data_IF_164397819837
#
_entry.id   IF_164397819837
#
_cell.length_a   1.000
_cell.length_b   1.000
_cell.length_c   1.000
_cell.angle_alpha   90.00
_cell.angle_beta   90.00
_cell.angle_gamma   90.00
#
_symmetry.space_group_name_H-M   'P 1'
#
loop_
_entity.id
_entity.type
_entity.pdbx_description
1 polymer ?
#
# COMPACT_ATOMS: atom_id res chain seq x y z
N UNK A 1 11.14 31.24 7.12
CA UNK A 1 11.23 31.29 5.74
C UNK A 1 11.55 29.52 5.92
N UNK A 2 11.09 29.10 4.68
CA UNK A 2 11.89 27.68 4.34
C UNK A 2 13.34 27.86 3.79
N UNK A 3 14.28 26.86 4.26
CA UNK A 3 15.81 26.88 3.60
C UNK A 3 15.36 26.84 2.28
N UNK A 4 16.30 27.74 1.73
CA UNK A 4 16.55 27.82 0.29
C UNK A 4 16.96 26.68 -0.13
N UNK A 5 17.24 25.87 -1.64
CA UNK A 5 17.59 24.75 -1.98
C UNK A 5 19.63 25.08 -1.83
N UNK A 6 20.07 26.09 -2.24
CA UNK A 6 21.17 26.49 -1.89
C UNK A 6 21.36 25.89 -0.38
N UNK A 7 20.81 26.51 0.81
CA UNK A 7 21.41 26.47 2.09
C UNK A 7 21.61 24.73 2.07
N UNK A 8 20.64 24.00 1.70
CA UNK A 8 20.41 22.31 2.08
C UNK A 8 21.14 21.51 1.24
N UNK A 9 21.87 22.00 0.17
CA UNK A 9 22.74 21.65 -0.59
C UNK A 9 24.43 21.85 0.05
N UNK A 10 24.60 23.11 0.52
CA UNK A 10 25.61 23.70 1.01
C UNK A 10 25.58 22.80 2.98
N UNK A 11 24.64 22.67 3.00
CA UNK A 11 24.16 21.78 5.00
C UNK A 11 25.37 19.75 4.30
N UNK A 12 24.40 19.75 3.03
CA UNK A 12 24.91 18.04 2.89
C UNK A 12 26.14 18.04 2.29
N UNK A 13 26.58 19.27 1.73
CA UNK A 13 28.10 19.27 1.15
C UNK A 13 29.48 19.53 2.77
N UNK A 14 28.58 20.24 3.87
CA UNK A 14 30.12 20.19 4.66
C UNK A 14 29.31 19.70 5.73
N UNK A 15 28.27 18.37 5.56
CA UNK A 15 27.65 17.81 6.85
C UNK A 15 28.94 16.59 7.25
N UNK A 16 30.25 16.30 6.86
CA UNK A 16 31.36 15.53 6.80
C UNK A 16 32.43 16.47 7.87
N UNK A 17 32.48 17.42 7.34
CA UNK A 17 33.24 18.63 8.09
C UNK A 17 33.00 19.73 9.42
N UNK A 18 31.75 18.74 9.81
CA UNK A 18 31.17 19.77 11.08
C UNK A 18 31.17 18.56 12.20
N UNK A 19 32.62 18.11 12.39
CA UNK A 19 32.69 17.88 13.84
C UNK A 19 31.73 18.90 15.21
N UNK A 20 32.20 19.88 14.94
CA UNK A 20 31.92 20.58 15.96
C UNK A 20 30.42 21.99 15.89
N UNK A 21 29.89 21.91 15.06
CA UNK A 21 28.59 22.77 15.08
C UNK A 21 27.37 21.95 15.95
N UNK A 22 27.25 22.59 17.35
CA UNK A 22 26.09 22.15 18.21
C UNK A 22 24.43 22.15 16.83
N UNK A 23 24.68 21.16 16.75
CA UNK A 23 23.24 20.87 15.73
C UNK A 23 21.98 20.16 16.71
N UNK A 24 21.36 21.19 16.08
CA UNK A 24 20.08 21.17 17.63
C UNK A 24 19.48 19.51 17.28
N UNK A 25 19.30 18.80 18.69
CA UNK A 25 19.22 17.45 18.55
C UNK A 25 18.84 17.16 17.48
N UNK A 26 19.12 16.23 16.63
CA UNK A 26 18.60 15.39 15.77
C UNK A 26 17.53 15.33 15.73
N UNK A 27 16.63 14.68 16.24
CA UNK A 27 14.81 15.36 16.76
C UNK A 27 14.16 17.00 16.52
N UNK A 28 14.53 17.77 16.79
CA UNK A 28 14.76 19.36 17.09
C UNK A 28 14.58 19.53 15.50
N UNK A 29 15.40 18.98 14.55
CA UNK A 29 15.88 19.81 13.55
C UNK A 29 14.91 18.93 12.40
N UNK A 30 14.62 17.44 12.77
CA UNK A 30 13.77 17.11 11.48
C UNK A 30 12.38 17.12 11.83
N UNK A 31 11.90 17.57 13.35
CA UNK A 31 10.64 18.16 14.00
C UNK A 31 10.18 19.50 12.99
N UNK A 32 11.18 20.48 13.01
CA UNK A 32 11.06 21.76 12.64
C UNK A 32 10.75 21.54 11.18
N UNK A 33 11.89 21.02 10.13
CA UNK A 33 11.64 20.60 8.88
C UNK A 33 10.38 19.93 8.70
N UNK A 34 9.96 19.24 9.31
CA UNK A 34 8.72 18.19 9.03
C UNK A 34 7.40 19.34 9.27
N UNK A 35 7.65 20.20 10.52
CA UNK A 35 6.35 21.13 10.33
C UNK A 35 6.43 21.97 9.16
N UNK A 36 7.66 22.65 8.99
CA UNK A 36 7.61 23.65 7.68
C UNK A 36 7.46 23.51 6.15
N UNK A 37 7.63 21.78 6.25
CA UNK A 37 7.44 21.25 4.82
C UNK A 37 6.06 20.45 5.00
N UNK A 38 5.87 20.33 6.00
CA UNK A 38 4.13 19.55 5.82
C UNK A 38 3.19 20.89 5.71
N UNK A 39 3.78 22.12 6.09
CA UNK A 39 2.26 23.05 6.38
C UNK A 39 2.31 23.89 5.04
N UNK A 40 3.92 23.95 3.91
CA UNK A 40 3.99 24.24 2.70
C UNK A 40 3.04 23.41 1.48
N UNK A 41 3.50 22.20 2.00
CA UNK A 41 2.72 21.23 0.92
C UNK A 41 1.70 21.08 1.13
N UNK A 42 0.99 20.71 2.33
CA UNK A 42 -0.01 20.52 2.77
C UNK A 42 -1.16 21.72 1.84
N UNK A 43 -0.44 22.94 2.15
CA UNK A 43 -1.29 24.43 1.03
C UNK A 43 -0.89 23.94 -0.37
N UNK A 44 -0.06 23.34 -0.69
CA UNK A 44 0.18 23.15 -2.18
C UNK A 44 -0.96 21.73 -2.36
N UNK A 45 -0.64 20.93 -2.24
CA UNK A 45 -1.60 19.96 -2.53
C UNK A 45 -3.36 20.03 -2.17
N UNK A 46 -3.66 21.19 -1.49
CA UNK A 46 -5.30 20.98 -1.49
C UNK A 46 -5.45 22.17 -2.74
N UNK A 47 -4.41 22.67 -2.97
CA UNK A 47 -4.82 23.74 -4.51
C UNK A 47 -4.52 22.90 -5.67
N UNK A 48 -3.83 21.83 -5.77
CA UNK A 48 -3.34 20.85 -6.44
C UNK A 48 -4.24 19.46 -6.66
N UNK A 49 -4.71 19.30 -5.46
CA UNK A 49 -6.02 18.10 -5.52
C UNK A 49 -6.80 18.05 -6.75
N UNK A 50 -6.91 18.76 -7.11
CA UNK A 50 -7.90 19.07 -8.17
C UNK A 50 -7.45 18.90 -9.94
N UNK A 51 -5.96 18.92 -9.93
CA UNK A 51 -5.59 19.11 -11.35
C UNK A 51 -4.98 17.39 -11.46
N UNK A 52 -4.78 16.73 -10.12
CA UNK A 52 -4.20 15.09 -10.37
C UNK A 52 -4.82 14.18 -11.06
N UNK A 53 -5.92 14.23 -10.87
CA UNK A 53 -6.85 13.18 -11.53
C UNK A 53 -6.56 12.87 -13.39
N UNK A 54 -5.68 13.74 -13.47
CA UNK A 54 -5.61 13.85 -15.30
C UNK A 54 -4.03 13.30 -15.73
N UNK A 55 -3.54 12.73 -14.60
CA UNK A 55 -2.12 12.94 -14.87
C UNK A 55 -1.75 11.04 -14.34
N UNK A 56 -2.77 10.44 -14.38
CA UNK A 56 -2.48 9.11 -13.92
C UNK A 56 -2.35 8.29 -15.13
N UNK A 57 -1.15 7.83 -15.71
CA UNK A 57 -1.22 7.01 -17.12
C UNK A 57 -1.56 6.06 -16.85
N UNK A 58 -1.92 5.64 -18.35
CA UNK A 58 -2.69 4.14 -18.73
C UNK A 58 -2.75 3.33 -17.52
N UNK A 59 -3.66 2.75 -17.32
CA UNK A 59 -3.80 1.33 -16.36
C UNK A 59 -2.20 0.19 -16.63
N UNK A 60 -1.20 0.37 -15.51
CA UNK A 60 -0.80 -0.45 -15.48
C UNK A 60 -1.16 -2.55 -15.31
N UNK A 61 -0.73 -3.07 -16.44
CA UNK A 61 -1.05 -4.37 -15.80
C UNK A 61 -0.35 -4.58 -14.91
N UNK A 62 -0.27 -5.12 -13.65
CA UNK A 62 0.51 -5.75 -12.50
C UNK A 62 0.74 -7.13 -11.84
N UNK A 63 1.26 -7.84 -12.14
CA UNK A 63 1.53 -9.17 -11.61
C UNK A 63 2.42 -9.45 -10.54
N UNK A 64 1.85 -9.59 -9.32
CA UNK A 64 2.36 -9.03 -7.67
C UNK A 64 2.17 -10.53 -7.50
N UNK A 65 3.62 -11.18 -7.51
CA UNK A 65 4.11 -11.78 -6.19
C UNK A 65 4.16 -11.58 -4.75
N UNK A 66 2.81 -11.57 -3.87
CA UNK A 66 2.91 -11.01 -2.72
C UNK A 66 3.11 -12.19 -1.58
N UNK A 67 4.02 -11.44 -0.83
CA UNK A 67 4.96 -12.45 0.43
C UNK A 67 5.31 -11.64 1.57
N UNK A 68 4.51 -10.63 1.36
CA UNK A 68 4.54 -9.64 2.94
C UNK A 68 4.02 -10.22 3.97
N UNK A 69 2.94 -11.07 4.28
CA UNK A 69 2.68 -12.10 5.33
C UNK A 69 3.72 -11.87 6.18
N UNK A 70 3.73 -11.86 7.93
CA UNK A 70 4.49 -12.01 8.83
C UNK A 70 3.36 -12.90 9.93
N UNK A 71 2.85 -12.43 10.42
CA UNK A 71 1.51 -13.66 11.24
C UNK A 71 1.51 -14.79 11.16
N UNK A 72 1.25 -15.06 9.38
CA UNK A 72 0.75 -16.98 9.53
C UNK A 72 2.23 -17.28 9.09
N UNK A 73 3.08 -16.78 8.89
CA UNK A 73 4.41 -17.23 9.01
C UNK A 73 5.30 -17.59 10.37
N UNK A 74 5.21 -16.84 11.01
CA UNK A 74 5.34 -17.00 12.67
C UNK A 74 4.53 -17.83 13.09
N UNK A 75 3.03 -18.10 13.09
CA UNK A 75 2.12 -18.95 12.72
C UNK A 75 2.96 -20.67 12.59
N UNK A 76 3.04 -20.55 11.31
CA UNK A 76 3.63 -21.52 10.31
C UNK A 76 4.91 -22.15 11.50
N UNK A 77 5.84 -21.46 11.56
CA UNK A 77 6.61 -21.14 12.30
C UNK A 77 6.87 -21.98 13.81
N UNK A 78 5.89 -21.53 14.73
CA UNK A 78 5.41 -21.68 15.83
C UNK A 78 5.17 -23.19 15.75
N UNK A 79 4.16 -23.51 14.86
CA UNK A 79 3.18 -24.84 14.72
C UNK A 79 4.64 -25.92 14.66
N UNK A 80 5.23 -25.76 13.86
CA UNK A 80 6.28 -26.44 13.13
C UNK A 80 7.71 -26.61 14.20
N UNK A 81 7.47 -25.53 15.36
CA UNK A 81 8.74 -26.00 16.08
C UNK A 81 10.00 -24.77 15.13
N UNK A 82 9.30 -24.41 14.27
CA UNK A 82 10.54 -23.58 13.54
C UNK A 82 11.06 -21.90 14.24
N UNK A 83 12.67 -21.82 14.35
CA UNK A 83 12.93 -20.11 14.95
C UNK A 83 12.26 -19.46 13.74
N UNK A 84 11.65 -18.00 14.19
CA UNK A 84 11.40 -17.13 13.37
C UNK A 84 11.92 -16.48 12.18
N UNK A 85 13.73 -16.56 12.70
CA UNK A 85 15.05 -16.31 11.55
C UNK A 85 14.71 -17.02 10.31
N UNK A 86 14.15 -18.16 10.23
CA UNK A 86 13.65 -18.92 9.31
C UNK A 86 12.72 -18.52 8.35
N UNK A 87 12.04 -17.40 8.17
CA UNK A 87 11.00 -16.52 7.83
C UNK A 87 12.15 -15.52 6.43
N UNK A 88 13.35 -15.08 7.15
CA UNK A 88 13.89 -14.56 6.28
C UNK A 88 14.35 -14.84 5.35
N UNK A 89 15.19 -16.35 5.63
CA UNK A 89 15.76 -17.29 4.57
C UNK A 89 14.96 -17.75 3.64
N UNK A 90 13.42 -17.72 4.50
CA UNK A 90 12.37 -18.74 3.30
C UNK A 90 11.71 -17.05 1.85
N UNK A 91 12.01 -16.26 2.48
CA UNK A 91 11.66 -15.03 1.64
C UNK A 91 12.49 -14.58 0.61
N UNK A 92 14.30 -14.65 1.41
CA UNK A 92 15.05 -14.34 -0.03
C UNK A 92 15.21 -15.83 -0.99
N UNK A 93 14.71 -16.71 -0.55
CA UNK A 93 14.38 -17.95 -1.64
C UNK A 93 13.16 -17.44 -2.47
N UNK A 94 12.05 -17.22 -2.02
CA UNK A 94 11.34 -16.73 -3.05
C UNK A 94 11.31 -15.65 -3.65
N UNK A 95 12.13 -14.32 -2.96
CA UNK A 95 13.01 -13.50 -4.30
C UNK A 95 13.39 -14.10 -5.38
N UNK A 96 14.47 -14.94 -4.83
CA UNK A 96 15.63 -15.76 -6.36
C UNK A 96 15.31 -16.03 -7.09
N UNK A 97 13.44 -17.34 -6.72
CA UNK A 97 12.63 -17.89 -7.56
C UNK A 97 12.33 -16.64 -8.40
N UNK A 98 11.42 -15.75 -8.25
CA UNK A 98 11.10 -14.51 -9.27
C UNK A 98 12.10 -13.68 -9.79
N UNK A 99 13.42 -13.59 -9.37
CA UNK A 99 14.43 -12.67 -10.25
C UNK A 99 14.39 -13.69 -11.17
N UNK A 100 14.52 -15.29 -10.84
CA UNK A 100 15.14 -15.84 -12.26
C UNK A 100 13.61 -16.54 -13.21
N UNK A 101 12.56 -16.38 -13.00
CA UNK A 101 11.51 -16.10 -13.72
C UNK A 101 11.44 -14.95 -14.35
N UNK A 102 11.68 -13.92 -13.89
CA UNK A 102 11.77 -12.29 -13.97
C UNK A 102 12.77 -12.42 -15.54
N UNK A 103 14.01 -12.70 -15.44
CA UNK A 103 15.20 -12.80 -16.35
C UNK A 103 14.67 -13.48 -17.80
N UNK A 104 13.57 -14.60 -17.43
CA UNK A 104 13.38 -15.11 -18.68
C UNK A 104 11.72 -14.70 -19.16
N UNK A 105 11.33 -13.91 -18.33
CA UNK A 105 9.71 -13.39 -18.90
C UNK A 105 10.15 -11.73 -19.62
N UNK A 106 9.49 -11.45 -20.57
CA UNK A 106 9.50 -9.80 -21.30
C UNK A 106 8.04 -9.03 -20.03
N UNK A 107 7.60 -9.86 -19.44
CA UNK A 107 6.45 -8.77 -18.91
C UNK A 107 6.68 -7.44 -17.87
N UNK A 108 6.88 -6.32 -18.94
CA UNK A 108 6.72 -5.21 -17.81
C UNK A 108 6.14 -4.75 -16.51
N UNK A 109 5.27 -5.48 -16.18
CA UNK A 109 4.25 -5.20 -14.88
C UNK A 109 4.68 -6.33 -14.06
N UNK A 110 5.70 -6.53 -13.85
CA UNK A 110 6.03 -7.76 -12.47
C UNK A 110 6.64 -6.87 -11.56
N UNK A 111 6.14 -7.46 -10.03
CA UNK A 111 6.13 -6.64 -8.97
C UNK A 111 6.32 -7.88 -8.00
N UNK A 112 7.31 -7.37 -7.18
CA UNK A 112 6.64 -8.14 -5.24
C UNK A 112 6.11 -7.22 -4.51
N UNK A 113 5.20 -7.70 -3.72
CA UNK A 113 5.14 -7.21 -2.23
C UNK A 113 5.29 -7.70 -0.74
N UNK A 114 6.53 -7.12 -0.11
CA UNK A 114 7.45 -7.81 0.64
C UNK A 114 7.55 -7.02 1.89
N UNK A 115 7.35 -7.41 3.26
CA UNK A 115 7.29 -6.66 4.77
C UNK A 115 9.05 -6.21 4.86
N UNK A 116 8.69 -5.14 5.53
CA UNK A 116 10.51 -4.70 5.96
C UNK A 116 10.58 -5.76 7.00
N UNK A 117 10.04 -6.09 7.48
CA UNK A 117 10.62 -7.28 8.72
C UNK A 117 11.22 -7.84 8.41
N UNK A 118 10.94 -9.13 7.82
CA UNK A 118 11.89 -10.40 7.18
C UNK A 118 12.18 -10.33 6.13
N UNK A 119 11.54 -8.97 5.04
CA UNK A 119 12.14 -8.92 4.07
C UNK A 119 13.05 -7.79 3.89
N UNK A 120 13.87 -7.45 4.90
CA UNK A 120 14.78 -6.01 4.79
C UNK A 120 16.00 -6.33 3.49
N UNK A 121 16.65 -7.97 4.25
CA UNK A 121 17.44 -7.67 2.98
C UNK A 121 17.21 -7.56 1.59
N UNK A 122 16.31 -8.16 1.12
CA UNK A 122 15.42 -8.09 -0.18
C UNK A 122 15.44 -6.60 -0.46
N UNK A 123 15.06 -5.65 0.71
CA UNK A 123 14.62 -4.63 0.20
C UNK A 123 16.04 -3.68 0.28
N UNK A 124 16.96 -4.40 0.94
CA UNK A 124 18.64 -3.45 0.83
C UNK A 124 18.86 -3.34 -0.67
N UNK A 125 18.65 -5.01 -1.25
CA UNK A 125 19.33 -5.46 -2.10
C UNK A 125 19.06 -4.75 -3.60
N UNK A 126 17.53 -4.35 -3.41
CA UNK A 126 16.52 -3.69 -4.34
C UNK A 126 16.93 -2.17 -5.14
N UNK A 127 17.84 -1.43 -4.55
CA UNK A 127 17.71 -0.20 -4.98
C UNK A 127 17.42 0.09 -6.62
N UNK A 128 18.41 -1.11 -7.62
CA UNK A 128 18.29 -1.00 -8.59
C UNK A 128 17.93 -2.12 -9.53
N UNK A 129 16.72 -2.67 -8.40
CA UNK A 129 15.23 -3.48 -9.05
C UNK A 129 14.65 -2.87 -10.68
N UNK A 130 14.77 -4.13 -11.71
CA UNK A 130 14.05 -3.77 -13.14
C UNK A 130 12.86 -4.33 -12.58
N UNK A 131 12.20 -4.02 -11.50
CA UNK A 131 10.80 -4.93 -11.22
C UNK A 131 9.76 -3.68 -10.22
N UNK A 132 8.68 -3.37 -9.83
CA UNK A 132 8.12 -2.41 -8.94
C UNK A 132 8.17 -3.62 -7.27
N UNK A 133 8.34 -2.80 -6.72
CA UNK A 133 8.31 -3.12 -5.27
C UNK A 133 7.27 -2.43 -4.48
N UNK A 134 6.24 -3.34 -3.53
CA UNK A 134 5.25 -3.08 -2.86
C UNK A 134 5.79 -3.04 -1.29
N UNK A 135 5.82 -1.94 -0.50
CA UNK A 135 6.12 -2.36 0.78
C UNK A 135 4.77 -2.42 1.66
N UNK A 136 4.52 -2.72 2.61
CA UNK A 136 3.47 -2.34 4.05
C UNK A 136 3.88 -1.48 4.56
N UNK A 137 2.98 -0.39 5.45
CA UNK A 137 3.60 0.19 6.46
C UNK A 137 2.34 0.08 7.37
N UNK A 138 1.43 -0.54 7.55
CA UNK A 138 0.61 -1.05 8.48
C UNK A 138 1.35 -2.29 9.42
N UNK A 139 1.53 -2.29 10.79
CA UNK A 139 1.37 -3.07 11.87
C UNK A 139 0.73 -4.74 11.46
N UNK A 140 1.21 -5.42 11.18
CA UNK A 140 0.44 -6.65 11.32
C UNK A 140 -0.36 -7.15 11.95
N UNK A 141 -1.69 -7.50 11.44
CA UNK A 141 -2.92 -7.83 12.34
C UNK A 141 -3.54 -6.41 13.52
N UNK A 142 -2.74 -5.30 13.64
CA UNK A 142 -3.60 -4.42 14.28
C UNK A 142 -4.73 -3.74 13.83
N UNK A 143 -5.81 -3.88 14.93
CA UNK A 143 -7.14 -3.43 14.92
C UNK A 143 -7.54 -2.11 15.42
N UNK A 144 -7.79 -1.18 15.41
CA UNK A 144 -7.80 -0.45 14.06
C UNK A 144 -6.61 -0.65 13.75
N UNK A 145 -6.20 0.00 12.49
CA UNK A 145 -4.96 0.10 11.43
C UNK A 145 -3.72 1.31 12.62
N UNK A 146 -2.71 0.51 13.02
CA UNK A 146 -1.75 0.97 13.32
C UNK A 146 -0.34 1.12 12.49
N UNK A 147 0.50 1.65 12.91
CA UNK A 147 1.43 2.21 11.50
C UNK A 147 2.91 1.18 12.25
N UNK A 148 4.07 1.05 11.66
CA UNK A 148 4.91 -0.17 11.96
C UNK A 148 5.78 0.46 12.56
N UNK A 149 6.13 2.13 13.02
CA UNK A 149 7.15 2.65 12.99
C UNK A 149 6.34 3.68 14.34
N UNK A 150 6.49 4.31 15.24
CA UNK A 150 6.75 5.01 15.77
C UNK A 150 7.14 6.95 15.23
N UNK A 151 7.99 6.36 13.93
CA UNK A 151 8.01 8.09 12.96
C UNK A 151 7.05 7.74 12.37
N UNK A 152 6.77 9.31 12.21
CA UNK A 152 5.84 10.45 11.20
C UNK A 152 5.63 9.12 9.73
N UNK A 153 4.54 8.98 9.36
CA UNK A 153 3.92 8.05 7.92
C UNK A 153 5.12 9.61 7.04
N UNK A 154 4.88 10.68 7.15
CA UNK A 154 6.42 11.19 6.16
C UNK A 154 7.76 10.74 5.87
N UNK A 155 8.22 11.01 7.09
CA UNK A 155 9.19 10.13 7.23
C UNK A 155 9.43 8.74 6.53
N UNK A 156 8.77 7.90 7.14
CA UNK A 156 8.83 6.16 6.69
C UNK A 156 8.95 5.81 5.35
N UNK A 157 7.74 7.15 4.80
CA UNK A 157 7.75 6.92 3.03
C UNK A 157 9.06 7.79 2.61
N UNK A 158 9.56 8.39 3.45
CA UNK A 158 10.71 9.66 2.37
C UNK A 158 11.61 8.81 2.41
N UNK A 159 12.29 7.78 3.30
CA UNK A 159 13.30 7.26 3.41
C UNK A 159 13.26 5.66 2.30
N UNK A 160 12.04 5.64 1.75
CA UNK A 160 11.64 4.54 0.81
C UNK A 160 12.09 4.81 -0.65
N UNK A 161 13.03 3.93 -2.07
CA UNK A 161 13.04 4.79 -3.33
C UNK A 161 11.40 5.14 -3.81
N UNK A 162 11.49 6.19 -4.09
CA UNK A 162 9.82 6.81 -5.02
C UNK A 162 9.63 6.19 -5.80
N UNK A 163 9.95 5.22 -6.40
CA UNK A 163 8.76 4.26 -7.26
C UNK A 163 8.26 2.66 -6.62
N UNK A 164 8.80 2.77 -5.24
CA UNK A 164 8.23 1.76 -4.65
C UNK A 164 6.82 2.11 -4.68
N UNK A 165 5.98 1.38 -4.34
CA UNK A 165 4.48 1.87 -3.95
C UNK A 165 4.11 1.43 -2.15
N UNK A 166 2.97 2.10 -1.89
CA UNK A 166 3.02 1.28 -0.51
C UNK A 166 1.56 0.81 -0.37
N UNK A 167 1.69 -0.33 0.57
CA UNK A 167 0.57 -0.93 0.47
C UNK A 167 -0.10 -0.73 2.05
N UNK A 168 -1.33 -0.72 2.10
CA UNK A 168 -1.81 -0.93 3.32
C UNK A 168 -3.16 -1.79 3.77
N UNK A 169 -2.92 -2.54 4.40
CA UNK A 169 -4.55 -3.47 4.57
C UNK A 169 -5.28 -3.01 5.55
N UNK A 170 -6.18 -2.37 5.39
CA UNK A 170 -8.05 -2.14 6.01
C UNK A 170 -8.85 -3.69 6.00
N UNK A 171 -9.50 -3.65 7.29
CA UNK A 171 -10.49 -4.72 7.20
C UNK A 171 -11.94 -3.94 7.41
N UNK A 172 -12.51 -4.10 6.93
CA UNK A 172 -14.35 -3.71 6.73
C UNK A 172 -15.19 -4.24 7.30
N UNK A 173 -16.48 -4.31 7.83
CA UNK A 173 -18.04 -5.23 8.08
C UNK A 173 -18.00 -3.72 8.49
N UNK A 174 -19.96 -4.17 8.06
CA UNK A 174 -21.05 -3.13 8.42
C UNK A 174 -21.10 -3.39 9.71
N UNK A 175 -20.85 -3.88 10.55
CA UNK A 175 -21.34 -3.95 11.70
C UNK A 175 -20.03 -3.44 13.01
N UNK A 176 -18.73 -2.65 12.27
CA UNK A 176 -18.38 -1.68 12.56
C UNK A 176 -18.72 -0.42 13.60
N UNK A 177 -18.13 0.01 14.45
CA UNK A 177 -18.83 1.33 15.66
C UNK A 177 -18.73 2.55 14.87
N UNK A 178 -19.19 3.48 15.16
CA UNK A 178 -19.04 4.78 14.10
C UNK A 178 -17.45 4.83 15.02
N UNK A 179 -17.46 4.68 16.06
CA UNK A 179 -15.87 5.02 16.54
C UNK A 179 -14.52 4.23 15.88
N UNK A 180 -14.71 3.36 15.99
CA UNK A 180 -13.73 2.56 14.90
C UNK A 180 -13.51 2.38 13.70
N UNK A 181 -14.83 3.02 12.89
CA UNK A 181 -14.73 3.33 11.47
C UNK A 181 -14.30 4.51 11.17
N UNK A 182 -14.54 6.00 11.97
CA UNK A 182 -13.85 6.70 12.23
C UNK A 182 -12.67 7.10 12.31
N UNK A 183 -12.11 6.16 13.18
CA UNK A 183 -10.67 5.92 13.62
C UNK A 183 -9.52 5.12 12.76
N UNK A 184 -10.14 4.54 11.87
CA UNK A 184 -9.39 4.49 10.86
C UNK A 184 -9.55 4.60 9.71
N UNK A 185 -10.59 5.24 8.87
CA UNK A 185 -10.98 6.20 8.34
C UNK A 185 -9.98 7.21 8.38
N UNK A 186 -9.65 8.16 9.48
CA UNK A 186 -9.11 9.00 9.74
C UNK A 186 -7.49 8.79 9.04
N UNK A 187 -6.95 7.55 9.85
CA UNK A 187 -5.41 6.67 9.87
C UNK A 187 -5.28 6.40 8.64
N UNK A 188 -6.44 6.31 7.47
CA UNK A 188 -6.26 6.13 6.28
C UNK A 188 -6.14 7.33 5.04
N UNK A 189 -6.78 8.09 5.47
CA UNK A 189 -6.48 9.75 4.90
C UNK A 189 -5.65 10.22 5.32
N UNK A 190 -4.96 10.17 6.50
CA UNK A 190 -3.56 10.54 6.77
C UNK A 190 -2.38 10.19 5.53
N UNK A 191 -2.39 8.70 5.72
CA UNK A 191 -1.47 8.14 4.44
C UNK A 191 -1.88 8.44 3.64
N UNK A 192 -3.15 8.53 2.84
CA UNK A 192 -3.18 9.00 1.59
C UNK A 192 -2.74 10.41 1.39
N UNK A 193 -3.04 11.34 2.26
CA UNK A 193 -2.51 12.89 2.23
C UNK A 193 -0.55 12.84 2.25
N UNK A 194 -0.33 11.78 2.58
CA UNK A 194 1.39 11.73 2.62
C UNK A 194 1.88 11.25 1.64
N UNK A 195 0.96 10.46 0.69
CA UNK A 195 0.88 9.32 -0.77
C UNK A 195 0.80 10.47 -1.55
N UNK A 196 0.07 11.52 -1.80
CA UNK A 196 0.16 12.29 -2.57
C UNK A 196 0.89 13.24 -2.64
N UNK A 197 1.30 13.97 -1.21
CA UNK A 197 2.39 14.81 -0.93
C UNK A 197 3.74 14.11 -1.82
N UNK A 198 4.11 13.16 -1.80
CA UNK A 198 5.58 12.18 -1.72
C UNK A 198 5.29 11.74 -3.23
N UNK A 199 4.07 12.03 -4.23
CA UNK A 199 3.92 11.12 -5.39
C UNK A 199 3.69 9.67 -5.24
N UNK A 200 3.43 8.76 -4.06
CA UNK A 200 3.79 7.38 -4.21
C UNK A 200 2.14 7.18 -4.22
N UNK A 201 2.25 5.69 -5.11
CA UNK A 201 1.34 5.33 -5.39
C UNK A 201 0.47 4.23 -4.15
N UNK A 202 -0.60 4.63 -3.90
CA UNK A 202 -1.20 3.77 -2.56
C UNK A 202 -1.98 3.02 -3.15
N UNK A 203 -1.24 1.79 -2.45
CA UNK A 203 -2.55 0.36 -2.91
C UNK A 203 -3.40 -0.12 -1.34
N UNK A 204 -4.41 -0.06 -1.56
CA UNK A 204 -5.82 -0.13 -0.39
C UNK A 204 -6.27 -2.04 -0.45
N UNK A 205 -5.20 -2.63 0.37
CA UNK A 205 -5.96 -3.96 0.41
C UNK A 205 -7.58 -4.25 1.31
N UNK A 206 -8.35 -4.02 0.98
CA UNK A 206 -10.09 -4.64 1.48
C UNK A 206 -10.36 -5.48 1.74
N UNK A 207 -10.27 -6.08 3.38
CA UNK A 207 -10.37 -7.79 3.58
C UNK A 207 -12.16 -7.08 4.26
N UNK A 208 -12.76 -8.26 3.80
CA UNK A 208 -14.29 -8.26 5.06
C UNK A 208 -14.03 -9.69 5.38
N UNK A 209 -13.49 -9.63 7.06
CA UNK A 209 -13.32 -10.76 7.88
C UNK A 209 -14.60 -11.92 7.68
N UNK A 210 -14.00 -12.88 7.83
CA UNK A 210 -14.75 -14.47 7.22
C UNK A 210 -16.26 -14.61 8.39
N UNK A 211 -15.86 -13.95 9.37
CA UNK A 211 -17.06 -14.05 10.41
C UNK A 211 -18.44 -12.90 10.07
N UNK A 212 -17.85 -11.87 9.65
CA UNK A 212 -18.88 -11.06 9.04
C UNK A 212 -19.35 -11.66 8.21
N UNK A 213 -18.71 -11.75 6.93
CA UNK A 213 -19.24 -12.44 6.05
C UNK A 213 -20.34 -12.95 5.60
N UNK A 214 -19.83 -14.17 6.51
CA UNK A 214 -20.79 -15.13 6.85
C UNK A 214 -22.59 -14.99 7.53
N UNK A 215 -22.15 -13.84 8.57
CA UNK A 215 -23.26 -13.59 9.18
C UNK A 215 -24.62 -12.29 8.14
N UNK A 216 -23.74 -11.55 7.35
CA UNK A 216 -24.25 -10.69 6.15
C UNK A 216 -24.63 -11.65 4.97
N UNK A 217 -24.76 -13.14 4.99
CA UNK A 217 -25.71 -14.11 3.59
C UNK A 217 -26.38 -13.57 2.83
N UNK A 218 -27.33 -12.20 3.38
CA UNK A 218 -28.10 -11.75 2.09
C UNK A 218 -27.56 -10.57 1.69
N UNK A 219 -26.34 -10.00 1.91
CA UNK A 219 -25.65 -9.07 1.32
C UNK A 219 -24.73 -9.64 -0.34
N UNK A 220 -24.36 -9.50 -1.14
CA UNK A 220 -23.67 -9.57 -1.94
C UNK A 220 -22.52 -9.39 -1.76
N UNK A 221 -21.37 -10.17 -2.37
CA UNK A 221 -19.89 -9.48 -1.62
C UNK A 221 -19.74 -7.95 -2.78
N UNK A 222 -20.20 -8.28 -3.96
CA UNK A 222 -19.90 -6.77 -4.53
C UNK A 222 -20.32 -5.44 -4.25
N UNK A 223 -21.40 -5.71 -3.45
CA UNK A 223 -22.22 -4.48 -2.77
C UNK A 223 -21.18 -4.54 -1.22
N UNK A 224 -20.89 -5.22 -0.69
CA UNK A 224 -20.27 -5.05 0.52
C UNK A 224 -19.02 -4.19 0.01
N UNK A 225 -18.39 -4.79 -0.91
CA UNK A 225 -17.04 -4.44 -1.14
C UNK A 225 -17.35 -2.68 -1.73
N UNK A 226 -18.30 -2.31 -2.89
CA UNK A 226 -18.68 -1.03 -2.93
C UNK A 226 -19.42 -0.13 -1.64
N UNK A 227 -19.82 -0.68 -0.90
CA UNK A 227 -20.18 0.19 0.37
C UNK A 227 -18.80 0.64 0.97
N UNK A 228 -17.98 -0.11 1.29
CA UNK A 228 -16.42 -0.15 1.91
C UNK A 228 -15.77 0.83 1.16
N UNK A 229 -15.66 0.90 -0.17
CA UNK A 229 -15.04 2.07 -1.37
C UNK A 229 -16.01 2.89 -0.85
N UNK A 230 -16.98 2.86 -0.97
CA UNK A 230 -17.80 4.19 -1.22
C UNK A 230 -17.63 5.67 0.26
N UNK A 231 -17.73 4.56 1.24
CA UNK A 231 -17.08 5.56 2.53
C UNK A 231 -15.68 5.88 2.79
N UNK A 232 -14.49 5.08 2.14
CA UNK A 232 -13.24 5.92 1.05
C UNK A 232 -12.96 6.67 0.68
N UNK A 233 -13.81 6.68 -0.59
CA UNK A 233 -13.71 8.05 -0.90
C UNK A 233 -14.84 9.35 -0.26
N UNK A 234 -15.41 8.64 0.19
CA UNK A 234 -16.68 10.10 0.42
C UNK A 234 -15.22 10.42 1.76
N UNK A 235 -14.85 9.69 2.50
CA UNK A 235 -13.84 10.47 3.25
C UNK A 235 -12.41 10.91 2.66
N UNK A 236 -12.63 11.40 1.15
CA UNK A 236 -11.44 11.97 0.36
C UNK A 236 -10.04 10.95 0.37
N UNK A 237 -10.23 9.78 0.26
CA UNK A 237 -9.31 8.86 0.20
C UNK A 237 -9.91 8.09 -1.20
N UNK A 238 -8.13 8.65 -1.36
CA UNK A 238 -7.78 8.23 -3.34
C UNK A 238 -6.72 7.10 -3.75
N UNK A 239 -7.18 6.17 -3.80
CA UNK A 239 -6.01 4.67 -3.76
C UNK A 239 -5.81 4.77 -5.44
N UNK A 240 -4.47 4.27 -5.74
CA UNK A 240 -4.23 4.23 -7.07
C UNK A 240 -4.51 3.29 -7.70
N UNK A 241 -4.47 1.83 -6.62
CA UNK A 241 -5.14 0.46 -6.77
C UNK A 241 -5.79 0.09 -5.72
N UNK A 242 -7.26 -0.37 -5.79
CA UNK A 242 -7.60 -1.38 -4.85
C UNK A 242 -7.36 -3.03 -5.16
N UNK A 243 -7.25 -3.30 -3.75
CA UNK A 243 -6.74 -4.87 -3.95
C UNK A 243 -7.76 -5.77 -3.44
N UNK A 244 -8.29 -6.71 -3.77
CA UNK A 244 -9.74 -7.13 -3.18
C UNK A 244 -9.72 -8.44 -3.30
N UNK A 245 -10.69 -9.34 -2.64
CA UNK A 245 -10.67 -10.21 -3.05
C UNK A 245 -11.78 -10.80 -4.16
N UNK A 246 -11.27 -11.86 -5.03
CA UNK A 246 -11.75 -11.95 -6.33
C UNK A 246 -13.80 -11.79 -5.58
N UNK A 247 -14.41 -11.79 -6.82
CA UNK A 247 -16.26 -11.90 -7.00
C UNK A 247 -16.36 -13.06 -8.15
N UNK A 248 -16.97 -14.12 -7.45
CA UNK A 248 -17.14 -14.85 -8.36
C UNK A 248 -18.04 -14.67 -9.61
N UNK A 249 -18.71 -14.00 -10.17
CA UNK A 249 -19.73 -13.61 -10.77
C UNK A 249 -19.63 -11.78 -11.62
N UNK A 250 -20.42 -11.57 -13.06
CA UNK A 250 -20.47 -10.39 -13.68
C UNK A 250 -21.20 -9.61 -12.62
N UNK A 251 -22.07 -9.52 -11.90
CA UNK A 251 -23.26 -8.94 -11.51
C UNK A 251 -22.61 -8.42 -10.45
N UNK A 252 -21.59 -9.12 -9.26
CA UNK A 252 -21.72 -9.06 -8.24
C UNK A 252 -20.58 -7.36 -8.77
N UNK A 253 -19.49 -8.14 -9.47
CA UNK A 253 -18.05 -7.34 -10.74
C UNK A 253 -18.87 -5.53 -11.24
N UNK A 254 -20.12 -5.81 -11.43
CA UNK A 254 -20.87 -4.70 -12.35
C UNK A 254 -21.01 -3.73 -10.99
N UNK A 255 -21.32 -4.02 -9.83
CA UNK A 255 -22.25 -3.64 -8.69
C UNK A 255 -21.14 -2.83 -8.71
N UNK A 256 -19.66 -3.73 -7.92
CA UNK A 256 -18.82 -2.91 -7.20
C UNK A 256 -18.09 -1.99 -7.98
N UNK A 257 -18.23 -2.26 -9.39
CA UNK A 257 -17.12 -0.88 -10.20
C UNK A 257 -18.41 0.12 -10.57
N UNK A 258 -19.90 -0.24 -10.87
CA UNK A 258 -20.47 0.69 -10.50
C UNK A 258 -20.21 2.15 -9.81
N UNK A 259 -19.46 1.91 -8.19
CA UNK A 259 -18.47 2.69 -7.53
C UNK A 259 -17.38 3.34 -8.19
N UNK A 260 -16.69 2.81 -8.83
CA UNK A 260 -15.44 2.93 -8.85
C UNK A 260 -15.79 3.89 -10.34
N UNK A 261 -16.43 3.72 -11.56
CA UNK A 261 -17.24 4.58 -12.42
C UNK A 261 -17.27 5.72 -11.94
N UNK A 262 -18.07 6.35 -11.00
CA UNK A 262 -18.71 7.07 -10.13
C UNK A 262 -17.71 7.61 -9.33
N UNK A 263 -16.69 7.19 -8.57
CA UNK A 263 -15.47 7.96 -7.68
C UNK A 263 -14.55 8.59 -8.19
N UNK A 264 -14.11 7.33 -9.10
CA UNK A 264 -12.50 7.09 -9.66
C UNK A 264 -12.27 6.24 -10.63
N UNK A 265 -12.80 6.62 -11.69
CA UNK A 265 -12.88 5.52 -13.06
C UNK A 265 -11.47 5.33 -13.83
N UNK A 266 -10.63 6.27 -13.52
CA UNK A 266 -9.05 5.29 -13.66
C UNK A 266 -8.07 4.41 -12.40
N UNK A 267 -9.06 4.29 -11.83
CA UNK A 267 -7.97 3.32 -10.29
C UNK A 267 -8.06 1.89 -10.98
N UNK A 268 -7.36 1.47 -10.69
CA UNK A 268 -7.00 -0.06 -10.79
C UNK A 268 -7.48 -0.72 -9.77
N UNK A 269 -7.80 -2.41 -10.20
CA UNK A 269 -8.28 -3.43 -9.44
C UNK A 269 -7.01 -4.10 -9.18
N UNK A 270 -6.43 -4.65 -7.91
CA UNK A 270 -5.70 -5.83 -7.88
C UNK A 270 -6.73 -7.36 -7.58
N UNK A 271 -6.65 -8.51 -8.00
CA UNK A 271 -7.39 -9.39 -7.72
C UNK A 271 -6.23 -9.88 -6.36
N UNK A 272 -7.00 -10.43 -4.92
CA UNK A 272 -6.18 -11.50 -4.10
C UNK A 272 -5.93 -12.39 -4.65
N UNK A 273 -5.20 -13.51 -4.72
CA UNK A 273 -4.78 -14.68 -5.23
C UNK A 273 -5.09 -15.64 -3.79
N UNK A 274 -5.43 -15.56 -2.78
CA UNK A 274 -5.51 -15.91 -1.31
C UNK A 274 -5.56 -18.01 -1.83
N UNK A 275 -3.98 -17.81 -2.32
CA UNK A 275 -4.14 -19.66 -2.23
C UNK A 275 -4.45 -20.06 -3.04
N UNK A 276 -5.11 -19.78 -3.95
CA UNK A 276 -6.33 -20.32 -4.97
C UNK A 276 -5.90 -20.91 -5.75
N UNK A 277 -6.16 -22.43 -6.40
CA UNK A 277 -5.77 -22.88 -7.34
C UNK A 277 -5.86 -22.21 -8.92
N UNK A 278 -4.87 -22.66 -9.62
CA UNK A 278 -4.99 -22.00 -10.88
C UNK A 278 -5.88 -21.66 -11.70
N UNK A 279 -6.90 -23.35 -11.81
CA UNK A 279 -8.42 -22.73 -11.91
C UNK A 279 -9.17 -22.28 -11.63
N UNK A 280 -9.68 -21.54 -10.39
CA UNK A 280 -10.07 -20.84 -9.94
C UNK A 280 -9.67 -19.50 -10.43
N UNK A 281 -8.28 -19.37 -10.61
CA UNK A 281 -7.63 -17.71 -11.09
C UNK A 281 -8.24 -17.45 -12.46
N UNK A 282 -7.92 -18.25 -13.39
CA UNK A 282 -8.83 -18.60 -14.55
C UNK A 282 -10.00 -17.93 -14.73
N UNK A 283 -10.67 -18.61 -13.54
CA UNK A 283 -12.56 -18.25 -13.49
C UNK A 283 -12.44 -16.87 -12.98
N UNK A 284 -11.65 -16.36 -11.94
CA UNK A 284 -11.89 -15.11 -11.86
C UNK A 284 -11.83 -14.04 -12.85
N UNK A 285 -10.10 -14.14 -13.43
CA UNK A 285 -9.86 -13.78 -14.52
C UNK A 285 -10.57 -13.27 -15.91
N UNK A 286 -11.82 -14.54 -16.07
CA UNK A 286 -12.50 -14.18 -17.11
C UNK A 286 -13.36 -13.72 -16.66
N UNK A 287 -14.13 -13.93 -15.28
CA UNK A 287 -15.35 -12.97 -15.07
C UNK A 287 -14.70 -11.00 -14.86
N UNK A 288 -13.47 -11.05 -14.32
CA UNK A 288 -13.01 -9.76 -14.30
C UNK A 288 -12.58 -9.01 -15.65
N UNK A 289 -12.37 -9.47 -16.80
CA UNK A 289 -12.13 -9.36 -17.90
C UNK A 289 -13.36 -8.27 -18.33
N UNK A 290 -14.58 -8.67 -17.98
CA UNK A 290 -16.12 -8.10 -18.34
C UNK A 290 -15.65 -6.49 -17.69
N UNK A 291 -14.78 -6.18 -17.34
CA UNK A 291 -15.06 -4.82 -16.41
C UNK A 291 -13.76 -4.15 -16.77
N UNK A 292 -13.54 -2.59 -16.80
CA UNK A 292 -12.55 -1.80 -17.25
C UNK A 292 -11.58 -1.44 -16.16
N UNK A 293 -11.57 -1.81 -15.14
CA UNK A 293 -10.85 -1.78 -13.82
C UNK A 293 -9.95 -2.53 -13.50
N UNK A 294 -10.28 -3.99 -13.97
CA UNK A 294 -8.81 -5.30 -13.26
C UNK A 294 -7.74 -4.59 -14.12
N UNK A 295 -6.91 -4.48 -13.24
CA UNK A 295 -5.12 -4.38 -13.64
C UNK A 295 -3.94 -6.01 -14.00
#
# INVERSE_FOLDING_TARGET
AAPSFAEIEYFIQHFDDAPNLALPTHQSFWSKMNQLHLQTELRNVMCEGQLQKSERPVREELLILAFDHRTQFEETCRENGLSTDKIADFKDQVCKGFQNVRKSNSHKGLAILIDPEYGRNILTNSADADYTIGVPIEKAGSFPVEWLSEDSLYQQLLVRPSDWFVKVLWHFHSQMSSEEKITQLTQLKKLSEVCATLKRKLMLELIIPDNFAKNESHLSAGKTLGDAMTEVYQAGINPYWWKITALDNEEEWQTMTGVLDKYDPEVGVIILGNNAPIEQFDKWFRVARSTPHTC
#
